data_IF_123586029430
#
_entry.id   IF_123586029430
#
_cell.length_a   1.000
_cell.length_b   1.000
_cell.length_c   1.000
_cell.angle_alpha   90.00
_cell.angle_beta   90.00
_cell.angle_gamma   90.00
#
_symmetry.space_group_name_H-M   'P 1'
#
loop_
_entity.id
_entity.type
_entity.pdbx_description
1 polymer ?
#
# COMPACT_ATOMS: atom_id res chain seq x y z
N UNK A 1 6.23 -42.30 -6.42
CA UNK A 1 8.02 -41.73 -6.44
C UNK A 1 7.77 -39.95 -6.60
N UNK A 2 6.66 -39.48 -5.18
CA UNK A 2 5.94 -38.70 -5.10
C UNK A 2 6.22 -37.86 -3.72
N UNK A 3 6.69 -38.11 -2.71
CA UNK A 3 7.11 -37.50 -1.57
C UNK A 3 7.98 -36.67 -1.37
N UNK A 4 9.56 -37.63 -2.08
CA UNK A 4 10.46 -37.01 -2.59
C UNK A 4 10.72 -35.67 -3.08
N UNK A 5 9.53 -35.32 -3.90
CA UNK A 5 9.70 -33.88 -4.59
C UNK A 5 9.22 -32.45 -3.61
N UNK A 6 8.23 -33.02 -2.82
CA UNK A 6 7.98 -31.91 -2.24
C UNK A 6 9.12 -31.82 -0.94
N UNK A 7 9.58 -33.14 -0.30
CA UNK A 7 10.59 -32.88 0.60
C UNK A 7 11.55 -32.26 0.26
N UNK A 8 11.94 -32.17 -1.38
CA UNK A 8 13.42 -31.60 -1.52
C UNK A 8 12.92 -29.80 -2.22
N UNK A 9 11.81 -29.47 -2.56
CA UNK A 9 11.08 -28.19 -2.23
C UNK A 9 11.18 -27.70 -1.29
N UNK A 10 10.80 -28.17 -0.39
CA UNK A 10 11.20 -27.54 1.08
C UNK A 10 12.01 -27.38 1.48
N UNK A 11 12.99 -28.21 1.43
CA UNK A 11 14.33 -28.54 1.97
C UNK A 11 15.07 -27.11 0.94
N UNK A 12 14.91 -27.06 -0.26
CA UNK A 12 15.30 -25.81 -0.86
C UNK A 12 14.93 -24.44 -0.55
N UNK A 13 13.54 -24.26 -0.03
CA UNK A 13 13.33 -23.01 0.47
C UNK A 13 13.20 -22.67 2.03
N UNK A 14 14.44 -23.94 2.73
CA UNK A 14 14.14 -23.48 4.26
C UNK A 14 13.23 -24.03 5.21
N UNK A 15 12.59 -24.38 4.99
CA UNK A 15 11.41 -24.82 5.04
C UNK A 15 11.02 -26.45 5.68
N UNK A 16 12.15 -26.98 5.89
CA UNK A 16 12.20 -28.52 6.70
C UNK A 16 11.04 -28.82 7.53
N UNK A 17 11.01 -28.53 7.93
CA UNK A 17 10.15 -27.94 9.60
C UNK A 17 8.61 -28.64 9.16
N UNK A 18 8.47 -28.23 7.73
CA UNK A 18 7.15 -28.15 7.06
C UNK A 18 7.22 -29.71 6.46
N UNK A 19 7.69 -30.36 6.33
CA UNK A 19 7.84 -31.86 5.27
C UNK A 19 6.64 -32.22 5.93
N UNK A 20 6.69 -32.85 7.46
CA UNK A 20 5.96 -33.62 8.23
C UNK A 20 4.38 -33.38 7.95
N UNK A 21 3.97 -32.00 7.90
CA UNK A 21 2.45 -31.43 7.87
C UNK A 21 2.18 -31.87 6.36
N UNK A 22 3.51 -31.59 5.15
CA UNK A 22 2.65 -31.60 4.13
C UNK A 22 2.49 -33.71 3.54
N UNK A 23 3.41 -34.37 4.65
CA UNK A 23 2.92 -35.43 4.06
C UNK A 23 1.62 -35.91 5.39
N UNK A 24 1.24 -35.42 6.32
CA UNK A 24 0.61 -35.83 6.79
C UNK A 24 -0.90 -35.55 6.74
N UNK A 25 -0.82 -34.85 5.59
CA UNK A 25 -1.92 -34.38 5.17
C UNK A 25 -1.80 -35.01 3.71
N UNK A 26 -1.29 -35.62 3.11
CA UNK A 26 -1.50 -36.79 2.21
C UNK A 26 -1.06 -35.91 1.15
N UNK A 27 -0.59 -34.56 1.12
CA UNK A 27 -0.22 -33.78 -0.05
C UNK A 27 0.65 -34.07 -1.08
N UNK A 28 0.71 -34.59 -2.55
CA UNK A 28 1.21 -35.20 -3.54
C UNK A 28 1.59 -33.98 -4.07
N UNK A 29 2.57 -34.06 -5.66
CA UNK A 29 2.81 -32.65 -6.43
C UNK A 29 1.92 -32.65 -7.17
N UNK A 30 0.98 -33.32 -7.52
CA UNK A 30 -0.53 -32.62 -8.26
C UNK A 30 -1.71 -32.23 -6.86
N UNK A 31 -1.67 -32.51 -5.72
CA UNK A 31 -2.33 -31.70 -5.30
C UNK A 31 -1.81 -30.22 -4.78
N UNK A 32 -0.27 -30.37 -4.41
CA UNK A 32 0.39 -29.13 -4.13
C UNK A 32 0.47 -27.67 -5.50
N UNK A 33 0.31 -28.38 -6.50
CA UNK A 33 -0.09 -27.30 -7.58
C UNK A 33 -1.36 -26.70 -7.59
N UNK A 34 -2.56 -27.09 -7.10
CA UNK A 34 -3.63 -27.41 -6.71
C UNK A 34 -3.96 -26.30 -5.68
N UNK A 35 -3.02 -26.22 -4.49
CA UNK A 35 -3.57 -25.57 -3.05
C UNK A 35 -4.31 -23.73 -3.75
N UNK A 36 -4.94 -23.57 -3.07
CA UNK A 36 -5.61 -22.32 -2.83
C UNK A 36 -5.20 -21.54 -1.84
N UNK A 37 -5.26 -20.52 -1.66
CA UNK A 37 -5.06 -19.29 -0.73
C UNK A 37 -5.68 -20.10 0.93
N UNK A 38 -6.38 -20.56 1.11
CA UNK A 38 -6.90 -20.96 2.19
C UNK A 38 -7.04 -22.54 2.97
N UNK A 39 -6.40 -23.50 1.75
CA UNK A 39 -5.70 -24.23 2.27
C UNK A 39 -4.60 -24.11 2.43
N UNK A 40 -3.57 -23.32 2.13
CA UNK A 40 -2.43 -23.25 2.37
C UNK A 40 -1.91 -22.76 3.88
N UNK A 41 -3.19 -21.93 4.07
CA UNK A 41 -3.58 -21.41 5.35
C UNK A 41 -3.36 -22.60 6.49
N UNK A 42 -4.52 -23.89 6.21
CA UNK A 42 -4.59 -24.97 6.92
C UNK A 42 -3.52 -25.64 7.10
N UNK A 43 -2.20 -25.68 6.15
CA UNK A 43 -1.15 -26.54 6.14
C UNK A 43 -0.10 -25.68 6.91
N UNK A 44 0.05 -24.14 6.55
CA UNK A 44 1.05 -23.54 7.52
C UNK A 44 0.43 -23.04 8.54
N UNK A 45 0.26 -23.41 9.86
CA UNK A 45 -0.69 -22.83 10.74
C UNK A 45 0.30 -21.72 11.66
N UNK A 46 1.78 -21.21 11.21
CA UNK A 46 2.05 -20.20 12.16
C UNK A 46 2.68 -19.29 11.19
N UNK A 47 2.79 -18.01 11.74
CA UNK A 47 3.79 -16.88 11.01
C UNK A 47 5.05 -16.77 11.81
N UNK A 48 5.46 -18.01 12.59
CA UNK A 48 6.46 -17.88 13.06
C UNK A 48 7.89 -18.96 11.81
N UNK A 49 7.15 -19.92 11.15
CA UNK A 49 7.82 -20.29 10.43
C UNK A 49 8.56 -19.98 9.20
N UNK A 50 7.88 -18.63 8.57
CA UNK A 50 8.12 -18.14 7.86
C UNK A 50 9.18 -17.10 7.88
N UNK A 51 9.64 -16.82 8.91
CA UNK A 51 10.75 -15.82 9.86
C UNK A 51 12.34 -16.52 9.70
N UNK A 52 12.09 -17.58 9.38
CA UNK A 52 13.76 -18.17 9.54
C UNK A 52 13.86 -18.60 8.32
N UNK A 53 13.28 -18.68 7.13
CA UNK A 53 14.08 -19.03 6.01
C UNK A 53 14.49 -17.65 5.30
N UNK A 54 14.59 -16.69 5.73
CA UNK A 54 15.36 -15.69 5.60
C UNK A 54 16.71 -15.15 5.77
N UNK A 55 17.57 -15.96 5.49
CA UNK A 55 18.83 -15.99 6.16
C UNK A 55 19.50 -15.26 4.84
N UNK A 56 19.22 -14.39 4.10
CA UNK A 56 19.60 -13.61 3.23
C UNK A 56 20.15 -12.03 3.54
N UNK A 57 19.23 -11.48 4.74
CA UNK A 57 19.59 -10.27 5.09
C UNK A 57 20.46 -10.39 6.58
N UNK A 58 22.16 -10.63 6.20
CA UNK A 58 22.80 -10.47 7.30
C UNK A 58 23.66 -9.28 6.50
N UNK A 59 22.98 -7.63 7.28
CA UNK A 59 23.71 -6.51 7.55
C UNK A 59 23.47 -5.55 7.91
N UNK A 60 22.26 -5.83 9.11
CA UNK A 60 22.08 -4.84 10.14
C UNK A 60 22.02 -5.11 11.57
N UNK A 61 23.63 -5.52 11.93
CA UNK A 61 23.85 -5.49 13.31
C UNK A 61 24.95 -4.81 14.03
N UNK A 62 24.38 -3.35 13.32
CA UNK A 62 25.31 -2.41 13.71
C UNK A 62 23.81 -1.18 14.60
N UNK A 63 23.14 -1.52 15.40
CA UNK A 63 22.76 -0.57 16.04
C UNK A 63 21.94 -1.47 17.49
N UNK A 64 22.28 -2.10 18.02
CA UNK A 64 22.29 -2.54 19.17
C UNK A 64 21.69 -1.14 20.53
N UNK A 65 20.40 -1.11 20.56
CA UNK A 65 20.03 -0.32 21.82
C UNK A 65 18.53 0.05 21.59
N UNK A 66 17.55 -0.93 21.99
CA UNK A 66 16.27 -1.06 22.67
C UNK A 66 15.50 -2.38 22.36
N UNK A 67 15.30 -2.93 23.53
CA UNK A 67 14.28 -4.31 23.57
C UNK A 67 13.25 -4.23 23.60
N UNK A 68 12.24 -4.28 22.37
CA UNK A 68 10.51 -4.41 22.92
C UNK A 68 10.23 -5.59 23.42
N UNK A 69 10.37 -5.68 24.68
CA UNK A 69 9.14 -6.92 25.26
C UNK A 69 7.83 -7.33 24.45
N UNK A 70 7.88 -8.56 24.27
CA UNK A 70 6.68 -9.24 23.64
C UNK A 70 5.80 -9.34 24.70
N UNK A 71 4.68 -8.39 23.83
CA UNK A 71 3.49 -8.33 23.95
C UNK A 71 2.59 -8.96 23.35
N UNK A 72 1.79 -10.24 24.15
CA UNK A 72 0.59 -10.95 23.49
C UNK A 72 -0.61 -10.10 24.61
N UNK A 73 -1.62 -10.24 23.93
CA UNK A 73 -3.13 -9.21 24.42
C UNK A 73 -3.48 -10.51 25.24
N UNK A 74 -3.01 -9.92 26.81
CA UNK A 74 -3.82 -11.12 28.11
C UNK A 74 -5.14 -10.34 28.19
N UNK A 75 -5.87 -11.27 28.31
CA UNK A 75 -7.38 -10.83 28.66
C UNK A 75 -7.56 -10.45 30.12
N UNK A 76 -7.97 -9.61 30.40
CA UNK A 76 -8.17 -8.63 31.32
C UNK A 76 -7.90 -9.38 32.69
N UNK A 77 -7.69 -9.09 34.15
CA UNK A 77 -7.84 -9.72 35.31
C UNK A 77 -8.01 -8.22 36.13
N UNK A 78 -8.77 -8.45 36.69
CA UNK A 78 -9.32 -7.04 37.44
C UNK A 78 -8.19 -6.66 38.64
N UNK A 79 -7.37 -5.85 38.99
CA UNK A 79 -6.82 -5.43 40.17
C UNK A 79 -5.15 -5.20 40.07
N UNK A 80 -4.61 -4.64 38.80
CA UNK A 80 -3.39 -4.40 38.47
C UNK A 80 -3.21 -3.22 38.23
N UNK A 81 -2.44 -2.26 39.15
CA UNK A 81 -1.87 -1.03 39.08
C UNK A 81 -1.08 -1.08 37.84
N UNK A 82 -1.41 0.10 37.06
CA UNK A 82 -0.16 0.20 35.90
C UNK A 82 0.53 1.82 36.43
N UNK A 83 1.83 1.84 36.36
CA UNK A 83 3.10 2.76 36.20
C UNK A 83 2.31 4.02 35.35
N UNK A 84 2.30 4.90 34.94
CA UNK A 84 2.16 6.18 34.29
C UNK A 84 3.52 6.49 33.46
N UNK A 85 4.04 6.34 32.74
CA UNK A 85 5.23 7.15 31.96
C UNK A 85 4.72 8.43 31.02
N UNK A 86 4.85 9.28 31.67
CA UNK A 86 4.81 10.66 31.14
C UNK A 86 5.50 11.63 30.86
N UNK A 87 5.27 11.18 29.05
CA UNK A 87 6.30 12.12 28.20
C UNK A 87 5.92 13.66 28.33
N UNK A 88 6.62 14.45 28.81
CA UNK A 88 5.88 16.30 28.73
C UNK A 88 5.98 16.75 27.75
N UNK A 89 5.39 16.83 26.84
CA UNK A 89 4.75 18.00 26.11
C UNK A 89 3.30 18.19 26.20
N UNK A 90 3.53 19.98 26.27
CA UNK A 90 1.91 20.59 27.20
C UNK A 90 1.15 20.47 26.08
N UNK A 91 -0.15 19.39 26.38
CA UNK A 91 -0.75 18.72 25.35
C UNK A 91 -1.69 20.28 25.05
N UNK A 92 -1.66 20.45 23.30
CA UNK A 92 -3.25 21.29 23.15
C UNK A 92 -4.22 20.15 23.71
N UNK A 93 -4.91 20.65 23.82
CA UNK A 93 -6.58 20.04 24.66
C UNK A 93 -7.50 19.86 23.49
N UNK A 94 -7.38 19.84 22.30
CA UNK A 94 -8.18 20.48 21.21
C UNK A 94 -9.17 19.28 21.40
N UNK A 95 -8.94 17.89 21.44
CA UNK A 95 -10.17 17.04 21.27
C UNK A 95 -10.74 17.09 22.23
N UNK A 96 -10.24 17.17 23.66
CA UNK A 96 -11.00 17.31 25.16
C UNK A 96 -12.33 18.59 24.92
N UNK A 97 -11.57 20.05 24.56
CA UNK A 97 -12.39 21.03 24.45
C UNK A 97 -13.49 20.49 23.49
N UNK A 98 -12.82 20.35 22.31
CA UNK A 98 -14.26 20.10 21.62
C UNK A 98 -15.33 19.27 21.82
N UNK A 99 -15.15 18.19 22.85
CA UNK A 99 -15.70 17.08 23.18
C UNK A 99 -16.50 17.62 24.59
N UNK A 100 -15.97 18.29 25.27
CA UNK A 100 -16.87 19.25 26.13
C UNK A 100 -17.76 20.38 25.97
N UNK A 101 -17.57 20.93 24.79
CA UNK A 101 -17.55 22.22 24.68
C UNK A 101 -19.31 22.48 23.58
N UNK A 102 -19.60 20.94 22.75
CA UNK A 102 -20.34 20.48 21.81
C UNK A 102 -21.04 19.79 22.62
N UNK A 103 -22.48 19.83 21.68
CA UNK A 103 -23.76 18.79 22.24
C UNK A 103 -23.31 17.76 21.73
N UNK A 104 -22.81 17.48 20.49
CA UNK A 104 -22.22 16.86 19.39
C UNK A 104 -21.09 15.48 20.50
N UNK A 105 -20.41 16.65 20.66
CA UNK A 105 -19.09 15.87 21.42
C UNK A 105 -19.55 15.31 22.90
N UNK A 106 -20.43 16.24 23.41
CA UNK A 106 -20.81 15.15 24.56
C UNK A 106 -21.93 13.98 24.25
N UNK A 107 -22.55 13.50 23.52
CA UNK A 107 -23.08 12.55 23.08
C UNK A 107 -21.78 11.50 22.53
N UNK A 108 -20.72 12.23 21.75
CA UNK A 108 -19.97 10.95 21.14
C UNK A 108 -19.07 10.60 22.66
N UNK A 109 -19.05 11.74 23.80
CA UNK A 109 -17.87 10.92 24.92
C UNK A 109 -19.01 10.05 25.72
N UNK A 110 -20.33 10.41 25.89
CA UNK A 110 -21.46 9.40 26.22
C UNK A 110 -21.39 7.98 25.87
N UNK A 111 -20.99 8.08 24.67
CA UNK A 111 -21.25 6.26 23.63
C UNK A 111 -19.91 5.75 23.91
N UNK A 112 -18.97 6.07 24.64
CA UNK A 112 -18.06 5.15 24.71
C UNK A 112 -18.23 4.56 26.25
N UNK A 113 -18.05 3.29 27.04
CA UNK A 113 -17.98 2.24 27.57
C UNK A 113 -19.57 1.93 27.82
N UNK A 114 -20.46 2.95 26.95
CA UNK A 114 -22.17 2.47 27.08
C UNK A 114 -22.24 0.87 26.57
N UNK A 115 -23.22 0.16 26.93
CA UNK A 115 -23.42 -1.44 25.76
C UNK A 115 -23.76 -0.77 24.61
N UNK A 116 -23.67 0.44 23.73
CA UNK A 116 -23.90 0.96 22.56
C UNK A 116 -22.59 0.92 21.81
N UNK A 117 -22.93 0.95 20.74
CA UNK A 117 -21.19 1.16 19.71
C UNK A 117 -20.97 2.26 19.89
N UNK A 118 -18.86 2.38 20.11
CA UNK A 118 -18.70 3.74 20.13
C UNK A 118 -18.77 4.64 18.61
N UNK A 119 -19.50 5.93 18.59
CA UNK A 119 -19.31 6.67 17.36
C UNK A 119 -17.86 7.26 17.17
N UNK A 120 -16.89 6.59 16.95
CA UNK A 120 -15.92 6.68 16.26
C UNK A 120 -15.81 7.39 14.75
N UNK A 121 -16.85 7.15 14.28
CA UNK A 121 -17.29 7.78 12.59
C UNK A 121 -17.62 9.50 12.88
N UNK A 122 -18.11 9.81 13.96
CA UNK A 122 -18.83 11.26 14.21
C UNK A 122 -17.40 11.66 15.20
N UNK A 123 -16.97 11.41 15.83
CA UNK A 123 -15.64 12.16 16.27
C UNK A 123 -14.49 12.31 15.15
N UNK A 124 -14.41 11.62 14.27
CA UNK A 124 -13.87 12.04 13.73
C UNK A 124 -13.97 13.15 12.64
N UNK A 125 -15.12 12.70 12.26
CA UNK A 125 -15.84 13.93 11.45
C UNK A 125 -16.12 15.30 12.46
N UNK A 126 -16.34 15.46 13.41
CA UNK A 126 -16.07 16.13 14.17
C UNK A 126 -14.71 17.18 14.85
N UNK A 127 -14.07 16.62 14.55
CA UNK A 127 -12.35 16.82 14.82
C UNK A 127 -12.08 17.37 13.50
N UNK A 128 -12.28 16.81 12.33
CA UNK A 128 -11.60 16.89 11.35
C UNK A 128 -11.86 18.36 10.98
N UNK A 129 -13.55 18.86 10.95
CA UNK A 129 -14.17 20.02 10.53
C UNK A 129 -14.16 21.35 11.52
N UNK A 130 -13.67 20.70 12.40
CA UNK A 130 -12.92 21.96 13.57
C UNK A 130 -11.96 22.36 12.55
N UNK A 131 -10.82 21.21 12.83
CA UNK A 131 -9.24 21.65 12.12
C UNK A 131 -9.15 22.23 10.94
N UNK A 132 -10.12 21.97 10.19
CA UNK A 132 -10.59 22.78 8.73
C UNK A 132 -11.00 23.95 8.63
N UNK A 133 -11.78 24.06 10.05
CA UNK A 133 -12.72 25.34 10.24
C UNK A 133 -11.36 26.22 10.45
N UNK A 134 -10.49 26.18 10.89
CA UNK A 134 -9.28 27.33 11.68
C UNK A 134 -8.47 26.96 10.44
N UNK A 135 -8.56 26.15 9.05
CA UNK A 135 -6.87 26.28 8.25
C UNK A 135 -7.65 26.75 7.10
N UNK A 136 -7.14 28.24 6.70
CA UNK A 136 -7.18 28.97 5.16
C UNK A 136 -7.00 27.85 4.07
N UNK A 137 -6.01 27.61 3.91
CA UNK A 137 -5.87 26.06 3.10
C UNK A 137 -6.54 24.92 3.00
N UNK A 138 -7.56 24.68 4.20
CA UNK A 138 -7.77 23.08 4.80
C UNK A 138 -7.13 22.17 4.33
N UNK A 139 -6.19 22.45 5.28
CA UNK A 139 -4.87 21.18 5.27
C UNK A 139 -4.79 21.15 6.59
N UNK A 140 -3.76 19.90 6.66
CA UNK A 140 -3.95 19.46 8.24
C UNK A 140 -2.45 18.37 7.87
N UNK A 141 -1.51 18.82 8.37
CA UNK A 141 0.11 18.57 8.81
C UNK A 141 -0.10 16.73 9.47
N UNK A 142 1.01 16.10 8.95
CA UNK A 142 1.23 14.45 8.92
C UNK A 142 1.41 14.58 10.72
N UNK A 143 1.97 15.86 11.43
CA UNK A 143 2.14 16.08 12.57
C UNK A 143 1.03 15.96 13.33
N UNK A 144 0.24 16.99 13.12
CA UNK A 144 -1.24 17.38 13.70
C UNK A 144 -1.68 16.25 13.44
N UNK A 145 -1.62 15.13 12.64
CA UNK A 145 -2.69 13.76 12.91
C UNK A 145 -2.27 13.28 13.84
N UNK A 146 -0.95 12.96 14.26
CA UNK A 146 -0.30 12.08 15.44
C UNK A 146 -0.87 12.67 16.80
N UNK A 147 -0.80 13.97 16.75
CA UNK A 147 -1.48 14.79 17.77
C UNK A 147 -2.47 14.34 18.14
N UNK A 148 -3.37 14.27 16.79
CA UNK A 148 -4.97 14.28 17.51
C UNK A 148 -5.34 12.47 17.52
N UNK A 149 -4.57 11.50 16.95
CA UNK A 149 -5.01 10.16 17.15
C UNK A 149 -4.59 10.03 18.75
N UNK A 150 -3.25 10.85 19.50
CA UNK A 150 -2.83 10.71 20.39
C UNK A 150 -4.04 11.58 21.83
N UNK A 151 -4.29 12.25 21.46
CA UNK A 151 -5.39 13.50 22.11
C UNK A 151 -6.65 12.38 22.62
N UNK A 152 -7.16 11.62 21.31
CA UNK A 152 -8.26 10.49 21.65
C UNK A 152 -7.97 9.46 22.45
N UNK A 153 -6.75 9.09 22.08
CA UNK A 153 -6.16 7.77 23.57
C UNK A 153 -5.89 8.00 24.24
N UNK A 154 -5.80 9.56 24.97
CA UNK A 154 -5.54 10.21 26.34
C UNK A 154 -6.92 10.53 26.48
N UNK A 155 -8.22 9.99 25.91
CA UNK A 155 -9.44 10.67 26.48
C UNK A 155 -9.98 9.35 26.17
N UNK A 156 -9.89 8.38 25.48
CA UNK A 156 -10.67 7.46 25.55
C UNK A 156 -9.31 5.93 25.33
N UNK A 157 -8.95 5.90 26.75
CA UNK A 157 -7.77 4.93 26.81
C UNK A 157 -7.70 3.90 26.33
N UNK A 158 -8.87 2.92 26.07
CA UNK A 158 -8.94 1.69 25.05
C UNK A 158 -8.81 1.94 23.68
N UNK A 159 -9.02 2.80 23.24
CA UNK A 159 -8.62 3.18 21.68
C UNK A 159 -6.95 3.57 21.30
N UNK A 160 -6.89 2.61 19.87
CA UNK A 160 -5.18 2.44 19.64
C UNK A 160 -5.05 3.89 19.40
N UNK A 161 -4.23 4.70 19.03
CA UNK A 161 -3.94 5.73 18.29
C UNK A 161 -3.33 5.42 16.62
N UNK A 162 -3.10 4.43 16.44
CA UNK A 162 -3.25 3.84 14.81
C UNK A 162 -4.28 3.47 14.37
N UNK A 163 -5.61 3.35 14.80
CA UNK A 163 -6.79 3.22 14.28
C UNK A 163 -7.24 4.21 13.79
N UNK A 164 -6.73 5.45 14.59
CA UNK A 164 -7.58 7.03 13.91
C UNK A 164 -5.98 7.82 12.73
N UNK A 165 -4.78 7.36 12.96
CA UNK A 165 -3.88 7.48 12.11
C UNK A 165 -3.07 6.89 12.26
N UNK A 166 -2.19 6.30 11.33
CA UNK A 166 -0.95 5.32 10.58
C UNK A 166 -0.57 6.77 9.94
N UNK A 167 1.02 7.19 10.09
CA UNK A 167 1.80 8.04 8.81
C UNK A 167 2.12 6.89 7.62
N UNK A 168 2.58 7.82 6.74
CA UNK A 168 3.32 7.03 6.00
C UNK A 168 4.50 7.06 5.89
N UNK A 169 4.90 5.59 6.21
CA UNK A 169 6.57 4.93 6.04
C UNK A 169 7.13 4.79 4.46
N UNK A 170 8.20 5.30 4.92
CA UNK A 170 9.20 5.14 3.50
C UNK A 170 9.72 3.70 3.87
N UNK A 171 10.30 3.00 4.56
CA UNK A 171 11.35 1.54 4.82
C UNK A 171 10.19 0.50 4.09
N UNK A 172 9.22 -0.30 5.11
CA UNK A 172 8.08 -0.21 4.06
C UNK A 172 7.04 0.69 3.53
N UNK A 173 7.03 0.59 2.18
CA UNK A 173 5.67 1.54 1.78
C UNK A 173 4.36 1.57 2.17
N UNK A 174 4.11 2.31 3.10
CA UNK A 174 2.93 2.18 4.07
C UNK A 174 1.97 3.00 3.14
N UNK A 175 1.06 3.30 3.12
CA UNK A 175 0.53 4.69 2.44
C UNK A 175 -0.27 4.97 4.10
N UNK A 176 -0.44 6.39 4.20
CA UNK A 176 -1.50 7.05 5.31
C UNK A 176 -2.43 6.61 5.76
N UNK A 177 -2.91 6.09 6.79
CA UNK A 177 -4.44 4.73 6.76
C UNK A 177 -4.68 5.80 8.07
N UNK A 178 -6.19 5.20 8.47
CA UNK A 178 -6.70 5.48 9.42
C UNK A 178 -8.38 7.01 9.59
N UNK A 179 -9.06 6.26 10.69
CA UNK A 179 -10.14 6.79 10.88
C UNK A 179 -10.37 8.53 10.17
N UNK A 180 -9.05 8.87 10.93
CA UNK A 180 -9.21 10.61 10.93
C UNK A 180 -8.40 11.05 9.47
N UNK A 181 -7.82 10.19 8.67
CA UNK A 181 -7.51 10.68 7.48
C UNK A 181 -8.80 10.38 6.55
N UNK A 182 -9.22 9.51 6.58
CA UNK A 182 -9.95 8.59 5.76
C UNK A 182 -11.14 10.18 5.93
N UNK A 183 -11.51 10.11 7.11
CA UNK A 183 -12.30 11.72 6.99
C UNK A 183 -11.85 13.03 6.55
N UNK A 184 -10.90 13.13 6.80
CA UNK A 184 -9.81 13.82 5.92
C UNK A 184 -10.28 14.24 4.81
N UNK A 185 -9.97 13.14 4.02
CA UNK A 185 -9.90 12.91 2.68
C UNK A 185 -11.22 13.40 2.17
N UNK A 186 -12.58 12.80 2.77
CA UNK A 186 -13.89 12.71 2.39
C UNK A 186 -14.26 14.59 3.01
N UNK A 187 -14.03 14.76 3.67
CA UNK A 187 -14.82 16.19 4.06
C UNK A 187 -13.80 17.27 2.89
N UNK A 188 -12.63 17.06 2.57
CA UNK A 188 -11.78 17.52 1.55
C UNK A 188 -12.92 17.56 0.23
N UNK A 189 -12.82 16.68 -0.28
CA UNK A 189 -13.86 16.62 -1.50
C UNK A 189 -14.99 17.23 -1.57
N UNK A 190 -15.82 17.23 -0.43
CA UNK A 190 -16.87 17.94 -0.24
C UNK A 190 -16.91 19.39 -0.19
N UNK A 191 -15.94 19.69 0.51
CA UNK A 191 -15.39 21.44 0.54
C UNK A 191 -14.86 21.85 -1.20
N UNK A 192 -14.44 21.19 -1.62
CA UNK A 192 -14.03 21.09 -2.69
C UNK A 192 -15.54 21.10 -3.95
N UNK A 193 -16.19 20.22 -4.00
CA UNK A 193 -17.75 20.31 -4.30
C UNK A 193 -18.70 21.37 -4.19
N UNK A 194 -18.10 21.81 -2.63
CA UNK A 194 -19.08 23.51 -2.22
C UNK A 194 -18.04 24.22 -2.90
N UNK A 195 -16.99 24.61 -3.63
CA UNK A 195 -16.37 25.45 -4.24
C UNK A 195 -15.26 26.52 -2.65
N UNK A 196 -15.26 25.88 -1.44
CA UNK A 196 -14.82 26.73 -0.63
C UNK A 196 -13.16 26.44 -0.77
N UNK A 197 -12.60 25.56 -1.48
CA UNK A 197 -11.41 25.21 -1.55
C UNK A 197 -10.99 25.63 -2.84
N UNK A 198 -10.41 26.83 -3.16
CA UNK A 198 -9.95 27.63 -4.30
C UNK A 198 -9.56 26.35 -5.30
N UNK A 199 -9.76 26.08 -7.04
CA UNK A 199 -8.99 26.14 -7.69
C UNK A 199 -7.88 26.93 -7.78
N UNK A 200 -6.23 26.53 -7.92
CA UNK A 200 -5.86 27.28 -8.46
C UNK A 200 -5.89 27.36 -10.08
N UNK A 201 -6.61 28.92 -10.38
CA UNK A 201 -6.23 29.20 -11.78
C UNK A 201 -5.25 30.72 -11.55
N UNK A 202 -4.10 29.93 -12.18
CA UNK A 202 -2.72 31.03 -12.09
C UNK A 202 -2.98 31.58 -13.49
N UNK A 203 -3.37 32.79 -13.31
CA UNK A 203 -3.09 33.44 -14.68
C UNK A 203 -1.71 34.27 -14.45
N UNK A 204 -1.20 33.71 -15.71
CA UNK A 204 0.30 33.93 -16.14
C UNK A 204 0.35 35.39 -16.90
N UNK A 205 1.36 36.54 -16.55
CA UNK A 205 1.76 36.67 -17.58
C UNK A 205 2.92 36.08 -18.24
N UNK A 206 3.22 35.65 -19.30
CA UNK A 206 3.92 35.40 -20.39
C UNK A 206 5.33 36.15 -20.21
N UNK A 207 6.27 34.87 -19.72
CA UNK A 207 7.77 34.98 -20.48
C UNK A 207 8.34 33.65 -20.39
N UNK A 208 8.71 33.04 -21.58
CA UNK A 208 9.36 31.78 -21.82
C UNK A 208 10.59 31.32 -20.63
N UNK A 209 10.53 29.82 -20.23
CA UNK A 209 11.60 28.71 -20.08
C UNK A 209 11.01 27.64 -19.71
N UNK A 210 10.97 26.60 -20.73
CA UNK A 210 10.63 24.99 -20.35
C UNK A 210 11.03 24.68 -18.90
N UNK A 211 9.27 24.32 -18.69
CA UNK A 211 9.57 22.99 -17.52
C UNK A 211 7.35 23.09 -18.28
N UNK A 212 7.66 22.34 -18.66
CA UNK A 212 5.73 21.29 -18.80
C UNK A 212 5.24 21.36 -17.80
N UNK A 213 4.79 22.30 -17.20
CA UNK A 213 3.76 22.23 -15.56
C UNK A 213 2.49 21.63 -16.27
N UNK A 214 2.40 20.07 -16.09
CA UNK A 214 1.24 19.60 -16.51
C UNK A 214 0.25 20.31 -15.87
N UNK A 215 -1.25 20.84 -16.08
CA UNK A 215 -2.30 21.55 -15.28
C UNK A 215 -3.16 20.23 -14.79
N UNK A 216 -2.96 18.98 -13.68
CA UNK A 216 -3.65 18.40 -13.37
C UNK A 216 -4.78 18.89 -12.29
N UNK A 217 -5.92 18.59 -12.89
CA UNK A 217 -7.20 18.38 -12.43
C UNK A 217 -6.83 18.23 -10.56
N UNK A 218 -8.15 19.01 -9.64
CA UNK A 218 -7.86 17.79 -8.19
C UNK A 218 -8.22 16.96 -8.46
N UNK A 219 -9.43 16.25 -9.20
CA UNK A 219 -9.50 14.91 -8.90
C UNK A 219 -8.73 14.14 -9.63
N UNK A 220 -7.48 14.01 -10.68
CA UNK A 220 -6.90 13.58 -11.44
C UNK A 220 -5.56 13.19 -10.32
N UNK A 221 -5.37 14.49 -10.00
CA UNK A 221 -4.24 14.50 -8.19
C UNK A 221 -4.50 13.91 -7.47
N UNK A 222 -6.02 13.97 -7.02
CA UNK A 222 -6.82 12.37 -6.03
C UNK A 222 -6.53 10.91 -6.56
N UNK A 223 -6.97 10.95 -7.57
CA UNK A 223 -7.18 9.53 -8.37
C UNK A 223 -5.54 9.32 -8.36
N UNK A 224 -4.37 9.89 -8.85
CA UNK A 224 -3.19 9.27 -8.70
C UNK A 224 -2.69 9.22 -7.52
N UNK A 225 -2.98 10.29 -6.34
CA UNK A 225 -2.45 9.28 -4.85
C UNK A 225 -3.21 7.92 -4.62
N UNK A 226 -4.49 8.10 -5.23
CA UNK A 226 -4.90 6.94 -4.71
C UNK A 226 -3.91 5.30 -5.24
N UNK A 227 -3.89 5.55 -6.41
CA UNK A 227 -3.17 4.46 -7.18
C UNK A 227 -1.57 4.18 -6.70
N UNK A 228 -0.84 5.58 -5.81
CA UNK A 228 0.02 5.29 -4.92
C UNK A 228 -0.14 4.47 -4.04
N UNK A 229 -1.06 4.55 -3.53
CA UNK A 229 -1.64 4.07 -2.03
C UNK A 229 -2.23 2.52 -1.57
N UNK A 230 -2.68 2.48 -3.38
CA UNK A 230 -4.01 1.21 -2.87
C UNK A 230 -3.23 0.32 -4.31
N UNK A 231 -3.38 -1.00 -4.14
CA UNK A 231 -2.83 -2.07 -5.04
C UNK A 231 -3.94 -2.81 -5.81
N UNK A 232 -5.21 -3.06 -4.46
CA UNK A 232 -6.04 -3.69 -4.69
C UNK A 232 -7.75 -2.86 -4.35
N UNK A 233 -9.02 -3.22 -4.77
CA UNK A 233 -9.27 -4.52 -5.72
C UNK A 233 -9.13 -3.85 -6.97
N UNK A 234 -8.76 -4.85 -7.94
CA UNK A 234 -8.16 -4.39 -8.88
C UNK A 234 -9.13 -3.60 -10.05
N UNK A 235 -10.41 -3.93 -9.70
CA UNK A 235 -11.67 -3.14 -10.56
C UNK A 235 -11.26 -1.38 -10.36
N UNK A 236 -11.20 -0.96 -9.24
CA UNK A 236 -11.43 0.08 -8.75
C UNK A 236 -9.73 1.17 -9.47
N UNK A 237 -8.66 0.14 -9.04
CA UNK A 237 -7.17 0.26 -9.70
C UNK A 237 -7.35 0.64 -11.05
N UNK A 238 -7.95 -0.47 -11.67
CA UNK A 238 -8.39 -0.23 -13.50
C UNK A 238 -8.65 1.39 -14.11
N UNK A 239 -9.70 1.47 -13.06
CA UNK A 239 -10.98 2.66 -13.38
C UNK A 239 -10.18 3.88 -12.69
N UNK A 240 -8.59 4.22 -11.85
CA UNK A 240 -7.95 4.77 -11.29
C UNK A 240 -6.99 4.89 -12.58
N UNK A 241 -6.14 3.91 -12.62
CA UNK A 241 -5.41 3.54 -13.94
C UNK A 241 -5.64 4.30 -14.89
N UNK A 242 -6.57 4.17 -15.57
CA UNK A 242 -7.09 4.55 -17.31
C UNK A 242 -7.21 6.10 -16.88
N UNK A 243 -7.94 6.45 -15.98
CA UNK A 243 -8.14 7.94 -16.01
C UNK A 243 -7.07 8.96 -15.64
N UNK A 244 -5.56 7.96 -15.17
CA UNK A 244 -4.26 8.98 -15.39
C UNK A 244 -3.85 8.41 -16.42
N UNK A 245 -3.97 7.47 -17.13
CA UNK A 245 -2.90 6.69 -18.20
C UNK A 245 -2.20 8.27 -18.65
N UNK A 246 -2.72 9.15 -19.43
CA UNK A 246 -1.93 10.57 -20.16
C UNK A 246 -1.37 11.30 -19.02
N UNK A 247 -1.51 11.38 -17.68
CA UNK A 247 -1.11 12.02 -16.78
C UNK A 247 0.69 11.06 -16.09
N UNK A 248 0.35 10.21 -15.95
CA UNK A 248 1.16 8.84 -15.51
C UNK A 248 2.20 8.91 -16.47
N UNK A 249 2.09 8.57 -18.06
CA UNK A 249 3.26 8.85 -19.06
C UNK A 249 3.65 10.13 -18.96
N UNK A 250 2.85 11.20 -18.50
CA UNK A 250 4.13 12.56 -18.86
C UNK A 250 4.86 12.58 -17.46
N UNK A 251 4.49 12.09 -16.52
CA UNK A 251 5.41 12.18 -15.11
C UNK A 251 6.49 11.29 -15.02
N UNK A 252 6.25 10.38 -16.01
CA UNK A 252 7.13 9.01 -16.09
C UNK A 252 8.64 9.31 -17.15
N UNK A 253 9.03 10.30 -17.66
CA UNK A 253 9.94 10.82 -17.99
C UNK A 253 11.14 10.84 -17.39
N UNK A 254 10.95 11.62 -15.97
CA UNK A 254 12.06 11.59 -15.32
C UNK A 254 12.44 10.46 -13.98
N UNK A 255 11.93 8.82 -14.68
CA UNK A 255 11.43 7.70 -13.51
C UNK A 255 12.39 7.41 -13.75
N UNK A 256 13.31 5.89 -12.84
CA UNK A 256 13.47 4.54 -13.66
C UNK A 256 12.38 3.85 -13.18
N UNK A 257 12.32 2.62 -13.85
CA UNK A 257 11.34 1.39 -13.72
C UNK A 257 10.86 0.99 -12.70
N UNK A 258 12.37 0.88 -12.05
CA UNK A 258 12.34 0.35 -10.20
C UNK A 258 11.56 1.18 -9.42
N UNK A 259 11.53 2.50 -9.68
CA UNK A 259 11.15 3.43 -9.06
C UNK A 259 9.62 3.59 -9.36
N UNK A 260 9.31 3.37 -9.99
CA UNK A 260 7.89 3.44 -10.48
C UNK A 260 7.27 2.21 -10.40
N UNK A 261 7.73 1.00 -10.26
CA UNK A 261 6.95 0.01 -9.56
C UNK A 261 7.30 0.41 -8.21
N UNK A 262 7.87 0.80 -7.67
CA UNK A 262 7.81 1.39 -6.15
C UNK A 262 6.56 1.96 -5.57
N UNK A 263 6.63 3.30 -6.75
CA UNK A 263 5.52 4.81 -6.84
C UNK A 263 3.71 3.82 -6.77
N UNK A 264 4.04 2.70 -7.70
CA UNK A 264 2.40 2.12 -8.45
C UNK A 264 2.46 0.97 -7.31
N UNK A 265 2.03 0.53 -5.90
CA UNK A 265 2.05 -0.67 -5.66
C UNK A 265 1.79 -1.98 -6.39
N UNK A 266 0.17 -1.76 -7.35
CA UNK A 266 -0.31 -2.89 -8.04
C UNK A 266 0.15 -3.02 -9.22
N UNK A 267 1.45 -2.47 -9.77
CA UNK A 267 2.22 -3.01 -10.75
C UNK A 267 3.18 -4.33 -10.55
N UNK A 268 3.65 -4.46 -8.81
CA UNK A 268 3.90 -5.82 -8.37
C UNK A 268 3.44 -6.79 -8.25
N UNK A 269 2.17 -6.83 -7.80
CA UNK A 269 0.72 -7.75 -8.19
C UNK A 269 1.03 -8.61 -9.55
N UNK A 270 0.39 -10.24 -9.01
CA UNK A 270 -0.06 -10.80 -10.32
C UNK A 270 -0.73 -10.60 -11.71
N UNK A 271 -1.53 -9.16 -11.52
CA UNK A 271 -2.18 -8.43 -11.96
C UNK A 271 -1.91 -7.53 -12.93
N UNK A 272 -0.50 -6.96 -12.60
CA UNK A 272 0.15 -5.84 -12.47
C UNK A 272 0.84 -5.33 -14.24
N UNK A 273 0.79 -6.33 -14.97
CA UNK A 273 1.21 -6.41 -16.50
C UNK A 273 -0.23 -5.61 -17.14
N UNK A 274 -1.27 -6.01 -16.50
CA UNK A 274 -2.31 -5.77 -17.62
C UNK A 274 -2.58 -4.07 -17.40
N UNK A 275 -2.09 -3.92 -16.36
CA UNK A 275 -2.45 -2.32 -16.36
C UNK A 275 -0.87 -1.58 -17.33
N UNK A 276 0.21 -2.00 -17.81
CA UNK A 276 0.83 -1.83 -18.43
C UNK A 276 0.16 -2.09 -19.96
N UNK A 277 -0.89 -3.42 -19.98
CA UNK A 277 -1.46 -3.49 -21.81
C UNK A 277 -2.30 -2.05 -21.59
N UNK A 278 -3.14 -1.77 -20.55
CA UNK A 278 -4.28 -0.77 -20.47
C UNK A 278 -3.28 0.41 -20.73
N UNK A 279 -2.61 1.12 -20.73
CA UNK A 279 -1.42 1.99 -20.92
C UNK A 279 -0.78 1.70 -22.23
N UNK A 280 -0.14 0.62 -22.65
CA UNK A 280 0.13 0.45 -24.22
C UNK A 280 -1.26 0.74 -25.14
N UNK A 281 -2.14 -0.06 -25.01
CA UNK A 281 -3.54 0.23 -25.87
C UNK A 281 -4.09 1.72 -25.85
N UNK A 282 -3.38 2.19 -24.56
CA UNK A 282 -4.04 3.94 -24.65
C UNK A 282 -2.76 4.10 -25.45
N UNK A 283 -1.37 4.17 -25.47
CA UNK A 283 -0.70 4.76 -26.53
C UNK A 283 -0.34 4.48 -27.96
N UNK A 284 -0.56 2.97 -28.41
CA UNK A 284 -0.25 2.62 -29.50
C UNK A 284 -1.96 2.31 -30.30
N UNK A 285 -2.84 2.74 -29.89
CA UNK A 285 -4.22 2.53 -31.01
C UNK A 285 -3.85 1.90 -32.22
N UNK A 286 -4.50 0.60 -32.01
CA UNK A 286 -4.25 -0.47 -33.17
C UNK A 286 -3.01 -1.14 -33.23
N UNK A 287 -2.17 -1.02 -32.56
CA UNK A 287 -1.01 -1.90 -32.44
C UNK A 287 -0.99 -3.08 -31.23
N UNK A 288 -2.43 -3.70 -30.27
CA UNK A 288 -2.85 -4.71 -29.76
C UNK A 288 -2.56 -6.10 -30.36
N UNK A 289 -1.65 -6.75 -30.08
CA UNK A 289 -1.21 -8.05 -30.68
C UNK A 289 -0.33 -8.08 -31.65
N UNK A 290 0.28 -7.02 -32.09
CA UNK A 290 0.42 -6.88 -33.25
C UNK A 290 2.16 -7.85 -33.35
N UNK A 291 2.86 -7.82 -32.30
CA UNK A 291 4.10 -8.81 -31.99
C UNK A 291 3.76 -10.13 -32.05
N UNK A 292 3.10 -10.52 -31.84
CA UNK A 292 1.93 -11.91 -31.74
C UNK A 292 1.58 -12.14 -33.54
N UNK A 293 0.82 -11.38 -33.83
CA UNK A 293 0.46 -11.34 -35.37
C UNK A 293 1.52 -11.38 -36.18
N UNK A 294 2.61 -10.36 -36.16
CA UNK A 294 4.14 -10.77 -36.91
C UNK A 294 4.96 -11.33 -36.22
N UNK A 295 4.87 -12.50 -34.81
CA UNK A 295 5.90 -12.97 -34.66
C UNK A 295 6.57 -14.15 -35.92
N UNK A 296 5.61 -14.78 -36.74
CA UNK A 296 6.57 -15.32 -37.85
C UNK A 296 7.53 -14.91 -38.63
N UNK A 297 6.82 -13.57 -39.00
CA UNK A 297 8.01 -12.59 -39.82
C UNK A 297 9.46 -12.01 -39.04
N UNK A 298 8.84 -11.65 -37.61
CA UNK A 298 10.32 -10.70 -36.74
C UNK A 298 11.08 -12.13 -36.43
N UNK A 299 10.30 -13.14 -35.91
CA UNK A 299 11.47 -14.36 -35.24
C UNK A 299 12.15 -14.84 -36.72
N UNK A 300 11.54 -15.02 -38.02
CA UNK A 300 12.73 -15.31 -39.24
C UNK A 300 13.73 -14.19 -39.04
N UNK A 301 13.36 -13.06 -39.35
CA UNK A 301 14.52 -11.90 -38.91
C UNK A 301 15.12 -11.93 -37.50
N UNK A 302 15.17 -12.03 -37.07
CA UNK A 302 15.89 -12.14 -35.78
C UNK A 302 16.62 -13.56 -35.71
N UNK A 303 16.71 -14.50 -36.18
CA UNK A 303 17.24 -16.12 -36.74
C UNK A 303 18.13 -15.28 -37.51
N UNK A 304 17.90 -14.78 -38.79
CA UNK A 304 19.02 -13.93 -39.83
C UNK A 304 19.83 -13.73 -39.53
N UNK A 305 19.09 -12.66 -37.92
CA UNK A 305 20.70 -11.76 -37.80
C UNK A 305 21.31 -12.18 -37.08
N UNK A 306 21.09 -12.92 -36.32
CA UNK A 306 21.55 -13.65 -35.07
C UNK A 306 22.82 -15.01 -35.66
N UNK A 307 22.29 -15.25 -36.70
CA UNK A 307 23.11 -16.33 -37.34
C UNK A 307 24.50 -15.38 -37.97
N UNK A 308 24.35 -13.57 -38.22
CA UNK A 308 25.56 -13.73 -38.61
C UNK A 308 26.11 -12.86 -37.27
N UNK A 309 25.90 -13.17 -36.05
CA UNK A 309 26.89 -12.82 -35.12
C UNK A 309 27.74 -13.87 -34.62
N UNK A 310 29.21 -13.11 -34.09
CA UNK A 310 29.83 -14.32 -34.02
C UNK A 310 29.98 -14.33 -32.49
N UNK A 311 28.47 -14.95 -31.59
CA UNK A 311 28.98 -15.26 -29.95
C UNK A 311 28.56 -16.71 -30.12
N UNK A 312 29.99 -17.23 -29.08
CA UNK A 312 29.72 -19.07 -29.00
C UNK A 312 28.42 -19.30 -28.40
N UNK A 313 28.06 -18.37 -27.48
CA UNK A 313 26.79 -18.90 -26.70
C UNK A 313 25.02 -19.19 -27.71
N UNK A 314 25.19 -18.16 -28.19
CA UNK A 314 24.30 -18.17 -29.29
C UNK A 314 24.41 -19.28 -30.54
N UNK A 315 25.82 -19.68 -30.81
CA UNK A 315 25.66 -20.63 -31.78
C UNK A 315 25.40 -21.95 -31.39
N UNK A 316 25.89 -22.60 -30.35
CA UNK A 316 25.95 -23.61 -29.12
C UNK A 316 23.65 -23.52 -29.28
N UNK A 317 22.97 -22.54 -28.57
CA UNK A 317 21.58 -22.50 -29.08
C UNK A 317 21.40 -22.71 -30.01
N UNK A 318 21.11 -22.14 -30.70
CA UNK A 318 20.81 -22.55 -32.57
C UNK A 318 21.28 -23.65 -33.16
N UNK A 319 22.20 -24.28 -32.61
CA UNK A 319 22.52 -25.37 -33.05
C UNK A 319 22.16 -26.79 -32.19
N UNK A 320 21.18 -26.46 -30.78
CA UNK A 320 20.08 -27.19 -30.57
C UNK A 320 19.02 -27.65 -30.99
N UNK A 321 18.53 -26.33 -31.49
CA UNK A 321 16.77 -26.20 -32.08
C UNK A 321 16.51 -27.05 -33.71
N UNK A 322 17.81 -27.93 -33.87
CA UNK A 322 17.87 -28.48 -35.68
C UNK A 322 17.11 -29.56 -34.97
N UNK A 323 15.58 -29.77 -34.25
CA UNK A 323 15.68 -31.09 -34.81
C UNK A 323 13.92 -30.84 -35.49
#
# INVERSE_FOLDING_TARGET
>A
MSQDFIQQLLQEWDLPALCSVFVDHEIDEESFLTLNESEIKELIPAIGILSNGNNSIQSIADLDDIHPQNYYPQKATVGASYVITSYSTSPRETVRKLLDSTEEGLIIKNSYGSSKQFLRSNLCTLIIKNELKHSDDKRISTERFKQLAQEINNIFIHEDPSTYYLPYTRGKVVAARGKLWSTYVHQRKIYREAGLIKKQITVEPSTSNDKRFVNISGEDEDSLIWLKNNGQPFEDVSQHWRKNTKLRVQLFKDETIADYFKKYPALRLQTGYILLDIDFNYLFEDKQNLLFTKWPMVSELLFKTLLKKKDSLLKDCLAQEKI
#
